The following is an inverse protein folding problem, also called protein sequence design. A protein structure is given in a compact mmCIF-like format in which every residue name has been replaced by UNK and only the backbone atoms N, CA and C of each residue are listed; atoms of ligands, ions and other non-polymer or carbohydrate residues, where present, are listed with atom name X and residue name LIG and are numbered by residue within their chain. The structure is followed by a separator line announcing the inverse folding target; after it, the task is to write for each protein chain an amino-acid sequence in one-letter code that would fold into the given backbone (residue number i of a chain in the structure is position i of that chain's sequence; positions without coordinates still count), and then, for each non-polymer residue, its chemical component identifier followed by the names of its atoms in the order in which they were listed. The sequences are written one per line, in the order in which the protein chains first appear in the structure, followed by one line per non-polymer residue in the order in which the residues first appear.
data_IF_258839520860
#
_entry.id   IF_258839520860
#
_cell.length_a   1.000
_cell.length_b   1.000
_cell.length_c   1.000
_cell.angle_alpha   90.00
_cell.angle_beta   90.00
_cell.angle_gamma   90.00
#
_symmetry.space_group_name_H-M   'P 1'
#
loop_
_entity.id
_entity.type
_entity.pdbx_description
1 polymer ?
#
# COMPACT_ATOMS: atom_id res chain seq x y z
N UNK A 1 33.24 0.33 13.97
CA UNK A 1 34.90 1.09 13.82
C UNK A 1 34.85 1.66 12.29
N UNK A 2 35.36 3.06 12.62
CA UNK A 2 35.35 3.97 11.37
C UNK A 2 36.65 4.24 10.82
N UNK A 3 37.17 3.45 10.25
CA UNK A 3 39.36 3.94 9.52
C UNK A 3 39.21 5.22 9.06
N UNK A 4 39.61 6.12 10.15
CA UNK A 4 40.07 7.75 8.94
C UNK A 4 40.80 7.70 7.59
N UNK A 5 40.52 8.17 6.89
CA UNK A 5 41.52 8.67 6.20
C UNK A 5 42.72 9.70 6.14
N UNK A 6 43.62 9.62 5.80
CA UNK A 6 44.58 10.65 5.79
C UNK A 6 44.19 11.80 4.91
N UNK A 7 44.69 13.23 5.44
CA UNK A 7 44.72 14.22 4.37
C UNK A 7 46.05 14.11 3.42
N UNK A 8 45.44 14.68 1.90
CA UNK A 8 46.27 14.54 1.20
C UNK A 8 46.90 16.14 1.05
N UNK A 9 48.74 16.21 1.13
CA UNK A 9 49.66 17.83 1.04
C UNK A 9 49.43 17.73 -0.30
N UNK A 10 49.07 18.96 -1.21
CA UNK A 10 49.52 19.87 -2.20
C UNK A 10 50.41 20.29 -2.17
N UNK A 11 51.41 19.97 -3.57
CA UNK A 11 53.13 20.93 -3.44
C UNK A 11 53.00 22.38 -3.06
N UNK A 12 54.27 22.52 -2.79
CA UNK A 12 54.58 24.00 -3.07
C UNK A 12 54.57 25.16 -4.10
N UNK A 13 54.17 26.04 -3.83
CA UNK A 13 54.58 27.87 -4.81
C UNK A 13 55.97 27.70 -5.15
N UNK A 14 55.64 27.97 -7.16
CA UNK A 14 56.12 28.62 -7.69
C UNK A 14 57.30 29.32 -7.21
N UNK A 15 58.41 29.78 -7.83
CA UNK A 15 58.86 30.88 -7.35
C UNK A 15 59.68 31.78 -9.11
N UNK A 16 59.17 33.15 -9.03
CA UNK A 16 59.52 33.62 -10.00
C UNK A 16 60.66 34.95 -9.47
N UNK A 17 62.20 34.42 -9.96
CA UNK A 17 63.05 35.39 -9.94
C UNK A 17 63.33 36.30 -11.47
N UNK A 18 62.68 37.93 -11.12
CA UNK A 18 63.04 39.05 -12.42
C UNK A 18 64.40 38.77 -12.47
N UNK A 19 64.21 40.53 -13.59
CA UNK A 19 65.27 40.88 -14.31
C UNK A 19 67.07 41.29 -13.72
N UNK A 20 67.85 40.95 -14.08
CA UNK A 20 69.14 41.82 -14.10
C UNK A 20 69.36 42.54 -15.41
N UNK A 21 69.70 43.94 -15.23
CA UNK A 21 70.03 44.27 -16.06
C UNK A 21 71.56 44.86 -16.37
N UNK A 22 71.80 45.47 -17.17
CA UNK A 22 73.05 45.64 -17.91
C UNK A 22 73.79 46.98 -17.35
N UNK A 23 74.98 46.82 -16.91
CA UNK A 23 76.24 47.70 -17.05
C UNK A 23 77.58 46.71 -18.03
N UNK A 24 77.96 47.16 -18.91
CA UNK A 24 78.34 47.84 -19.49
C UNK A 24 79.61 48.13 -19.31
N UNK A 25 81.00 47.98 -20.04
CA UNK A 25 81.66 48.69 -20.30
C UNK A 25 82.78 48.95 -21.23
N UNK A 26 82.94 49.36 -22.20
CA UNK A 26 84.18 49.44 -23.34
C UNK A 26 84.88 48.29 -24.21
N UNK A 27 84.54 49.05 -25.66
CA UNK A 27 85.23 49.74 -26.69
C UNK A 27 86.75 48.65 -26.86
N UNK A 28 87.29 47.55 -28.05
CA UNK A 28 88.06 47.23 -28.72
C UNK A 28 87.58 47.46 -29.97
N UNK A 29 87.50 47.77 -31.08
CA UNK A 29 87.55 47.56 -32.71
C UNK A 29 88.36 47.01 -33.35
N UNK A 30 87.52 45.73 -33.31
CA UNK A 30 88.54 44.60 -34.09
C UNK A 30 87.90 44.22 -35.45
N UNK A 31 88.62 44.71 -36.06
CA UNK A 31 88.78 44.18 -37.46
C UNK A 31 87.62 43.35 -38.53
N UNK A 32 86.69 43.31 -39.56
CA UNK A 32 86.06 42.46 -39.39
C UNK A 32 86.78 41.56 -40.60
N UNK A 33 87.61 40.19 -40.17
CA UNK A 33 87.53 39.82 -41.19
C UNK A 33 86.70 38.67 -41.22
N UNK A 34 86.21 38.53 -42.62
CA UNK A 34 85.16 37.94 -43.06
C UNK A 34 86.08 36.49 -43.37
N UNK A 35 86.58 35.49 -42.21
CA UNK A 35 85.91 34.35 -42.63
C UNK A 35 85.03 33.95 -42.14
N UNK A 36 84.41 33.27 -43.52
CA UNK A 36 83.32 32.50 -44.09
C UNK A 36 83.52 31.42 -43.26
N UNK A 37 82.78 30.90 -42.41
CA UNK A 37 83.23 29.66 -41.95
C UNK A 37 82.12 28.59 -42.45
N UNK A 38 83.14 27.69 -43.74
CA UNK A 38 82.66 26.92 -44.33
C UNK A 38 82.17 25.93 -43.50
N UNK A 39 81.09 25.79 -43.07
CA UNK A 39 80.02 25.16 -42.34
C UNK A 39 80.62 23.91 -42.32
N UNK A 40 81.37 22.79 -41.31
CA UNK A 40 81.52 21.15 -41.81
C UNK A 40 80.84 20.80 -42.07
N UNK A 41 80.30 19.83 -43.47
CA UNK A 41 79.21 19.20 -43.45
C UNK A 41 78.46 18.00 -42.46
N UNK A 42 79.66 18.35 -41.50
CA UNK A 42 79.17 17.28 -40.31
C UNK A 42 78.29 18.02 -39.23
N UNK A 43 78.40 19.22 -39.03
CA UNK A 43 77.52 20.68 -37.83
C UNK A 43 76.35 20.59 -38.42
N UNK A 44 76.42 21.10 -40.09
CA UNK A 44 74.98 20.79 -40.28
C UNK A 44 73.95 19.37 -40.58
N UNK A 45 74.47 18.63 -40.72
CA UNK A 45 73.91 17.01 -40.22
C UNK A 45 73.73 17.25 -38.52
N UNK A 46 74.58 17.16 -37.66
CA UNK A 46 74.04 17.06 -36.65
C UNK A 46 72.67 17.88 -35.84
N UNK A 47 73.26 19.52 -36.61
CA UNK A 47 72.04 20.26 -35.97
C UNK A 47 70.78 20.02 -36.47
N UNK A 48 70.43 19.31 -37.72
CA UNK A 48 69.56 18.98 -38.08
C UNK A 48 68.72 17.64 -37.15
N UNK A 49 69.49 16.48 -37.05
CA UNK A 49 69.45 15.43 -36.22
C UNK A 49 69.03 15.67 -34.89
N UNK A 50 69.12 17.06 -34.47
CA UNK A 50 68.91 17.29 -32.89
C UNK A 50 67.74 17.92 -33.17
N UNK A 51 67.56 19.12 -33.99
CA UNK A 51 66.01 19.46 -34.27
C UNK A 51 64.49 18.88 -34.72
N UNK A 52 65.15 17.51 -35.47
CA UNK A 52 64.30 16.38 -35.45
C UNK A 52 64.35 15.52 -33.95
N UNK A 53 65.01 15.43 -33.54
CA UNK A 53 65.12 15.07 -32.02
C UNK A 53 63.50 16.39 -30.87
N UNK A 54 63.74 17.01 -31.06
CA UNK A 54 63.43 17.90 -30.24
C UNK A 54 62.23 17.91 -30.55
N UNK A 55 61.64 18.17 -31.97
CA UNK A 55 60.68 17.88 -32.52
C UNK A 55 59.64 16.35 -32.33
N UNK A 56 60.40 15.07 -32.64
CA UNK A 56 59.44 14.17 -31.93
C UNK A 56 59.69 13.79 -31.00
N UNK A 57 60.62 14.38 -29.35
CA UNK A 57 60.07 14.61 -28.53
C UNK A 57 59.19 15.41 -27.92
N UNK A 58 59.03 16.89 -28.97
CA UNK A 58 57.54 17.87 -28.70
C UNK A 58 56.41 17.31 -28.99
N UNK A 59 56.15 16.08 -29.94
CA UNK A 59 55.28 15.51 -30.73
C UNK A 59 55.07 14.16 -29.46
N UNK A 60 55.83 13.52 -29.11
CA UNK A 60 55.50 12.78 -28.04
C UNK A 60 55.20 13.24 -26.40
N UNK A 61 55.36 14.03 -26.02
CA UNK A 61 55.11 15.23 -25.11
C UNK A 61 53.42 15.42 -25.42
N UNK A 62 53.12 15.97 -26.97
CA UNK A 62 51.50 16.33 -27.01
C UNK A 62 50.73 14.74 -26.88
N UNK A 63 51.23 13.99 -27.67
CA UNK A 63 50.57 12.74 -27.42
C UNK A 63 50.18 12.13 -26.34
N UNK A 64 51.77 12.56 -25.59
CA UNK A 64 50.88 12.10 -23.91
C UNK A 64 49.78 12.81 -23.11
N UNK A 65 49.87 13.83 -23.52
CA UNK A 65 48.94 15.03 -22.71
C UNK A 65 47.28 14.76 -23.59
N UNK A 66 47.58 14.12 -24.87
CA UNK A 66 46.51 13.79 -24.97
C UNK A 66 45.80 12.93 -24.68
N UNK A 67 46.69 12.06 -24.50
CA UNK A 67 46.00 10.43 -23.94
C UNK A 67 45.76 10.65 -22.02
N UNK A 68 46.67 11.27 -21.24
CA UNK A 68 46.19 11.80 -20.28
C UNK A 68 44.51 12.68 -20.28
N UNK A 69 44.54 13.65 -21.18
CA UNK A 69 43.19 14.16 -21.45
C UNK A 69 41.82 13.48 -21.34
N UNK A 70 42.31 12.77 -22.51
CA UNK A 70 41.44 11.61 -22.73
C UNK A 70 40.97 10.72 -21.75
N UNK A 71 41.73 10.06 -21.10
CA UNK A 71 41.72 9.28 -20.07
C UNK A 71 41.08 9.70 -18.67
N UNK A 72 41.17 11.29 -18.88
CA UNK A 72 40.46 11.94 -17.57
C UNK A 72 39.54 12.22 -17.97
N UNK A 73 38.84 12.28 -19.12
CA UNK A 73 37.86 12.65 -19.72
C UNK A 73 36.82 11.22 -19.53
N UNK A 74 37.12 10.04 -19.96
CA UNK A 74 36.80 8.59 -19.71
C UNK A 74 36.05 8.14 -18.34
N UNK A 75 37.17 8.75 -17.46
CA UNK A 75 37.13 8.62 -15.67
C UNK A 75 35.99 9.41 -15.01
N UNK A 76 35.87 10.97 -15.63
CA UNK A 76 34.73 11.74 -15.13
C UNK A 76 33.38 11.10 -15.98
N UNK A 77 33.13 10.54 -17.37
CA UNK A 77 32.57 9.83 -17.70
C UNK A 77 31.82 8.79 -16.69
N UNK A 78 32.83 7.84 -16.46
CA UNK A 78 32.60 6.94 -16.09
C UNK A 78 31.78 6.70 -14.56
N UNK A 79 32.70 7.75 -13.61
CA UNK A 79 31.73 8.67 -12.47
C UNK A 79 30.39 8.67 -12.64
N UNK A 80 30.33 9.65 -13.45
CA UNK A 80 28.93 10.21 -13.74
C UNK A 80 27.62 8.95 -14.10
N UNK A 81 28.56 8.34 -14.87
CA UNK A 81 27.47 6.89 -15.01
C UNK A 81 27.32 5.93 -13.46
N UNK A 82 27.84 5.74 -13.20
CA UNK A 82 28.47 5.01 -11.60
C UNK A 82 27.79 6.08 -10.73
N UNK A 83 27.34 7.08 -10.50
CA UNK A 83 26.43 7.76 -9.57
C UNK A 83 24.80 8.16 -9.87
N UNK A 84 24.83 7.97 -11.53
CA UNK A 84 23.38 7.82 -11.72
C UNK A 84 22.95 6.83 -11.73
N UNK A 85 23.84 5.79 -11.86
CA UNK A 85 22.80 4.13 -11.94
C UNK A 85 23.20 3.91 -10.26
N UNK A 86 23.84 4.05 -9.31
CA UNK A 86 23.63 4.59 -8.02
C UNK A 86 22.19 4.94 -7.39
N UNK A 87 22.12 6.06 -7.91
CA UNK A 87 20.79 7.21 -7.70
C UNK A 87 19.84 6.08 -8.16
N UNK A 88 19.77 6.11 -9.30
CA UNK A 88 18.68 4.22 -9.96
C UNK A 88 18.22 3.13 -9.16
N UNK A 89 19.76 2.71 -8.36
CA UNK A 89 19.17 1.45 -7.69
C UNK A 89 18.88 2.13 -6.63
N UNK A 90 18.91 3.28 -5.96
CA UNK A 90 18.41 3.70 -4.61
C UNK A 90 16.83 3.81 -4.75
N UNK A 91 16.74 4.62 -5.86
CA UNK A 91 14.89 4.72 -6.31
C UNK A 91 14.12 2.88 -6.31
N UNK A 92 14.73 2.31 -6.97
CA UNK A 92 14.44 1.06 -7.71
C UNK A 92 14.27 0.40 -6.08
N UNK A 93 15.03 0.69 -5.37
CA UNK A 93 14.97 -0.22 -4.11
C UNK A 93 13.98 0.70 -3.01
N UNK A 94 13.83 2.17 -3.31
CA UNK A 94 12.44 2.76 -2.35
C UNK A 94 10.86 2.13 -3.08
N UNK A 95 11.10 1.99 -4.40
CA UNK A 95 9.82 1.54 -5.14
C UNK A 95 9.69 0.18 -5.16
N UNK A 96 10.33 -0.85 -4.80
CA UNK A 96 10.37 -2.35 -4.49
C UNK A 96 9.78 -2.43 -3.15
N UNK A 97 10.34 -1.75 -1.68
CA UNK A 97 9.76 -1.39 -0.72
C UNK A 97 8.43 -0.87 -0.71
N UNK A 98 8.22 -0.02 -1.25
CA UNK A 98 6.98 0.55 -1.40
C UNK A 98 5.57 -0.08 -1.91
N UNK A 99 6.48 -1.64 -3.22
CA UNK A 99 5.29 -2.06 -3.60
C UNK A 99 5.23 -3.20 -3.00
N UNK A 100 5.90 -3.30 -2.13
CA UNK A 100 5.48 -4.50 -1.23
C UNK A 100 5.25 -4.63 0.17
N UNK A 101 4.93 -2.82 0.43
CA UNK A 101 3.73 -2.58 1.60
C UNK A 101 2.27 -2.62 0.82
N UNK A 102 2.21 -1.90 -0.18
CA UNK A 102 1.16 -2.28 -0.59
C UNK A 102 0.76 -3.54 -0.83
N UNK A 103 1.36 -4.66 -1.41
CA UNK A 103 1.09 -5.94 -1.36
C UNK A 103 0.64 -6.41 -0.09
N UNK A 104 1.38 -6.27 0.64
CA UNK A 104 0.32 -6.36 2.30
C UNK A 104 -0.33 -5.82 2.64
N UNK A 105 -0.44 -4.89 2.42
CA UNK A 105 -1.73 -4.13 2.91
C UNK A 105 -2.91 -4.82 2.38
N UNK A 106 -2.53 -4.67 0.88
CA UNK A 106 -3.61 -5.76 0.17
C UNK A 106 -4.25 -6.87 0.61
N UNK A 107 -3.35 -7.52 0.83
CA UNK A 107 -3.74 -8.86 1.80
C UNK A 107 -4.52 -8.67 2.67
N UNK A 108 -3.96 -8.15 3.95
CA UNK A 108 -4.63 -7.69 4.60
C UNK A 108 -6.07 -7.54 4.95
N UNK A 109 -6.17 -6.45 3.95
CA UNK A 109 -7.51 -6.16 3.88
C UNK A 109 -8.64 -7.02 2.83
N UNK A 110 -7.51 -7.93 2.27
CA UNK A 110 -8.61 -9.16 1.57
C UNK A 110 -9.23 -9.58 2.92
N UNK A 111 -8.32 -10.39 3.72
CA UNK A 111 -8.23 -11.16 4.55
C UNK A 111 -9.57 -10.56 5.58
N UNK A 112 -9.42 -9.30 6.20
CA UNK A 112 -9.88 -8.55 6.91
C UNK A 112 -11.96 -8.82 6.30
N UNK A 113 -11.89 -8.36 4.85
CA UNK A 113 -13.29 -8.23 4.55
C UNK A 113 -13.69 -9.52 3.88
N UNK A 114 -12.68 -10.82 4.23
CA UNK A 114 -13.16 -12.13 4.04
C UNK A 114 -14.14 -12.72 5.45
N UNK A 115 -13.01 -12.09 6.39
CA UNK A 115 -13.57 -11.92 7.78
C UNK A 115 -15.20 -11.54 8.38
N UNK A 116 -14.91 -10.07 7.94
CA UNK A 116 -16.06 -9.67 8.08
C UNK A 116 -17.24 -10.36 7.22
N UNK A 117 -17.57 -10.63 5.97
CA UNK A 117 -18.04 -11.38 5.18
C UNK A 117 -18.54 -12.63 5.66
N UNK A 118 -18.00 -13.31 6.75
CA UNK A 118 -18.05 -14.37 7.10
C UNK A 118 -19.49 -14.38 8.24
N UNK A 119 -18.19 -13.57 9.44
CA UNK A 119 -19.45 -13.34 10.62
C UNK A 119 -20.30 -12.19 9.84
N UNK A 120 -20.75 -11.55 9.35
CA UNK A 120 -22.07 -11.38 8.60
C UNK A 120 -22.97 -12.05 7.87
N UNK A 121 -22.60 -13.71 7.58
CA UNK A 121 -23.52 -14.09 6.84
C UNK A 121 -23.82 -15.04 7.89
N UNK A 122 -22.79 -15.71 8.65
CA UNK A 122 -23.62 -16.66 10.12
C UNK A 122 -24.05 -15.36 10.77
N UNK A 123 -24.15 -14.36 11.06
CA UNK A 123 -25.40 -13.45 11.72
C UNK A 123 -26.65 -13.54 11.08
N UNK A 124 -26.35 -12.94 9.91
CA UNK A 124 -28.18 -13.59 8.96
C UNK A 124 -28.10 -14.73 9.46
N UNK A 125 -27.41 -15.48 8.89
CA UNK A 125 -28.20 -17.13 8.98
C UNK A 125 -29.06 -17.16 10.64
N UNK A 126 -28.06 -16.74 11.42
CA UNK A 126 -28.36 -17.05 13.24
C UNK A 126 -29.83 -16.32 13.21
N UNK A 127 -30.23 -15.12 12.81
CA UNK A 127 -31.19 -14.11 12.58
C UNK A 127 -32.28 -14.66 11.93
N UNK A 128 -32.51 -15.44 10.64
CA UNK A 128 -32.99 -16.13 9.80
C UNK A 128 -33.83 -17.33 10.39
N UNK A 129 -33.18 -18.05 11.23
CA UNK A 129 -33.08 -19.50 12.45
C UNK A 129 -34.07 -18.52 13.20
N UNK A 130 -33.63 -17.75 14.02
CA UNK A 130 -34.39 -17.13 14.61
C UNK A 130 -35.89 -16.43 14.66
N UNK A 131 -36.04 -16.33 13.32
CA UNK A 131 -37.35 -15.55 12.87
C UNK A 131 -38.48 -16.53 12.53
N UNK A 132 -37.48 -17.75 11.67
CA UNK A 132 -37.95 -18.96 11.23
C UNK A 132 -38.96 -19.83 12.45
N UNK A 133 -38.26 -19.71 13.91
CA UNK A 133 -38.75 -20.41 14.93
C UNK A 133 -40.02 -19.28 15.46
N UNK A 134 -39.74 -18.27 15.52
CA UNK A 134 -40.79 -17.35 15.86
C UNK A 134 -41.67 -17.17 14.98
N UNK A 135 -41.92 -16.98 13.58
CA UNK A 135 -42.86 -17.52 12.66
C UNK A 135 -43.91 -18.98 13.37
N UNK A 136 -43.32 -19.89 13.45
CA UNK A 136 -43.21 -21.13 13.76
C UNK A 136 -44.35 -21.32 15.18
N UNK A 137 -44.09 -20.16 16.25
CA UNK A 137 -44.66 -20.13 17.20
C UNK A 137 -46.13 -19.70 17.25
N UNK A 138 -45.58 -18.23 16.24
CA UNK A 138 -47.04 -17.60 15.89
C UNK A 138 -48.19 -18.44 15.34
N UNK A 139 -47.87 -19.31 14.26
CA UNK A 139 -48.60 -20.83 13.54
C UNK A 139 -49.20 -21.19 14.30
N UNK A 140 -48.68 -21.73 15.37
CA UNK A 140 -48.85 -22.67 16.51
C UNK A 140 -49.96 -21.97 17.17
N UNK A 141 -49.75 -20.69 17.86
CA UNK A 141 -50.22 -19.79 18.53
C UNK A 141 -51.95 -19.57 17.88
N UNK A 142 -51.74 -19.02 16.55
CA UNK A 142 -52.90 -18.56 15.51
C UNK A 142 -53.52 -19.99 15.92
N UNK A 143 -53.35 -21.22 15.44
CA UNK A 143 -54.03 -22.73 15.32
C UNK A 143 -54.66 -22.84 16.91
N UNK A 144 -53.98 -22.55 17.54
CA UNK A 144 -54.64 -23.20 19.13
C UNK A 144 -55.76 -21.88 19.68
N UNK A 145 -55.42 -20.40 19.19
CA UNK A 145 -56.80 -19.93 19.38
C UNK A 145 -57.81 -20.32 18.29
N UNK A 146 -57.75 -20.82 16.72
CA UNK A 146 -59.10 -21.08 16.43
C UNK A 146 -59.60 -21.80 17.20
N UNK A 147 -59.16 -23.09 17.45
CA UNK A 147 -59.28 -24.31 18.40
C UNK A 147 -60.33 -23.90 19.34
N UNK A 148 -59.75 -22.83 20.17
CA UNK A 148 -60.20 -22.30 21.22
C UNK A 148 -62.06 -21.60 20.94
N UNK A 149 -61.67 -20.53 19.93
CA UNK A 149 -62.75 -20.14 19.58
C UNK A 149 -63.71 -21.24 18.95
N UNK A 150 -63.50 -22.32 18.36
CA UNK A 150 -64.65 -23.50 17.87
C UNK A 150 -64.96 -23.67 19.31
N UNK A 151 -64.37 -24.01 20.13
CA UNK A 151 -64.67 -25.03 21.56
C UNK A 151 -65.89 -23.82 22.46
N UNK A 152 -64.88 -22.08 22.39
CA UNK A 152 -66.48 -21.54 22.66
C UNK A 152 -67.55 -21.62 22.10
N UNK A 153 -67.60 -21.73 21.01
CA UNK A 153 -68.92 -21.39 19.94
C UNK A 153 -69.72 -22.42 20.49
N UNK A 154 -69.12 -23.59 20.47
CA UNK A 154 -69.44 -24.90 20.74
C UNK A 154 -70.61 -24.91 22.44
N UNK A 155 -69.57 -24.00 23.00
CA UNK A 155 -69.96 -24.39 24.59
C UNK A 155 -70.92 -23.26 24.59
N UNK A 156 -71.50 -22.23 24.11
CA UNK A 156 -72.19 -21.14 23.67
C UNK A 156 -73.82 -21.44 23.48
N UNK A 157 -73.27 -22.61 22.23
CA UNK A 157 -74.21 -23.35 21.96
C UNK A 157 -75.21 -24.60 22.81
N UNK A 158 -74.18 -25.60 23.42
CA UNK A 158 -74.95 -26.09 24.18
C UNK A 158 -74.92 -25.62 25.34
N UNK A 159 -74.60 -24.46 26.30
CA UNK A 159 -75.55 -24.12 26.99
C UNK A 159 -77.17 -23.41 26.88
N UNK A 160 -77.05 -23.00 25.62
CA UNK A 160 -78.39 -22.27 25.06
C UNK A 160 -79.53 -23.61 25.02
N UNK A 161 -78.58 -24.30 24.38
CA UNK A 161 -80.12 -25.78 24.46
C UNK A 161 -80.31 -25.67 25.88
N UNK A 162 -79.43 -26.44 26.80
CA UNK A 162 -79.95 -26.83 28.12
C UNK A 162 -80.58 -25.96 29.26
N UNK A 163 -80.38 -24.76 28.57
CA UNK A 163 -80.82 -23.48 29.54
C UNK A 163 -82.55 -23.37 28.78
N UNK A 164 -82.98 -23.94 27.67
CA UNK A 164 -84.25 -23.65 27.06
C UNK A 164 -84.53 -25.22 27.83
N UNK A 165 -84.00 -26.41 27.61
CA UNK A 165 -84.71 -27.30 28.18
C UNK A 165 -85.00 -27.31 29.63
N UNK A 166 -84.17 -26.60 30.47
CA UNK A 166 -84.49 -26.25 32.06
C UNK A 166 -85.65 -25.21 32.25
N UNK A 167 -85.68 -24.44 31.12
CA UNK A 167 -87.10 -23.55 30.87
C UNK A 167 -88.45 -24.48 30.58
N UNK A 168 -88.11 -25.43 29.87
CA UNK A 168 -89.46 -25.93 29.46
C UNK A 168 -89.78 -26.86 30.70
N UNK A 169 -88.45 -27.80 31.34
CA UNK A 169 -88.76 -28.58 32.52
C UNK A 169 -89.78 -27.73 33.54
N UNK A 170 -88.64 -26.65 33.88
CA UNK A 170 -90.00 -25.94 35.04
C UNK A 170 -90.94 -25.22 34.91
N UNK A 171 -91.24 -25.13 33.15
CA UNK A 171 -92.87 -24.79 33.27
C UNK A 171 -93.84 -25.98 33.05
N UNK A 172 -93.03 -27.64 32.01
CA UNK A 172 -93.36 -28.56 32.86
C UNK A 172 -94.10 -28.92 34.54
N UNK A 173 -93.03 -28.36 35.23
CA UNK A 173 -93.04 -28.59 36.65
C UNK A 173 -94.38 -28.10 37.23
N UNK A 174 -94.22 -26.83 37.16
CA UNK A 174 -95.00 -25.51 37.43
C UNK A 174 -96.82 -26.12 37.02
N UNK A 175 -96.84 -26.35 35.76
CA UNK A 175 -98.36 -26.68 35.09
C UNK A 175 -98.63 -28.18 35.89
N UNK A 176 -97.80 -29.12 36.35
CA UNK A 176 -98.23 -30.46 36.94
C UNK A 176 -98.86 -29.58 38.52
N UNK A 177 -98.01 -29.06 39.34
CA UNK A 177 -98.34 -28.91 40.59
C UNK A 177 -99.62 -27.87 40.39
N UNK A 178 -99.79 -27.10 39.53
CA UNK A 178 -101.18 -26.49 38.93
C UNK A 178 -102.44 -27.30 39.25
N UNK A 179 -102.08 -28.53 38.01
CA UNK A 179 -103.08 -29.42 38.12
C UNK A 179 -103.25 -30.05 39.55
N UNK A 180 -102.15 -30.32 40.15
CA UNK A 180 -102.53 -31.16 41.39
C UNK A 180 -102.92 -30.55 42.54
N UNK A 181 -102.78 -29.05 42.60
CA UNK A 181 -103.71 -27.79 43.19
C UNK A 181 -105.03 -28.28 43.22
N UNK A 182 -105.47 -28.24 41.46
CA UNK A 182 -106.24 -28.23 41.15
C UNK A 182 -107.45 -29.20 41.56
N UNK A 183 -107.10 -30.34 41.37
CA UNK A 183 -107.61 -31.92 41.55
C UNK A 183 -107.90 -32.24 43.11
N UNK A 184 -106.71 -31.23 44.07
CA UNK A 184 -107.23 -31.21 45.56
C UNK A 184 -108.30 -30.21 46.01
N UNK A 185 -108.16 -29.94 45.08
CA UNK A 185 -109.53 -28.44 45.49
C UNK A 185 -110.80 -29.25 45.23
N UNK A 186 -110.74 -29.97 44.00
CA UNK A 186 -112.09 -30.86 43.06
C UNK A 186 -112.62 -31.77 44.27
N UNK A 187 -111.76 -32.67 44.34
CA UNK A 187 -112.08 -33.99 45.55
C UNK A 187 -112.13 -33.98 47.16
N UNK A 188 -110.98 -32.87 47.18
CA UNK A 188 -111.33 -32.83 48.81
C UNK A 188 -110.49 -33.82 49.02
N UNK A 189 -109.23 -34.64 49.10
CA UNK A 189 -108.45 -35.93 49.09
C UNK A 189 -106.98 -35.00 48.41
N UNK A 190 -106.26 -35.62 49.74
CA UNK A 190 -104.71 -35.51 49.09
C UNK A 190 -104.24 -36.91 48.18
N UNK A 191 -103.64 -36.67 47.01
CA UNK A 191 -102.90 -38.23 46.44
C UNK A 191 -101.93 -38.25 47.19
#
# INVERSE_FOLDING_TARGET
MYQALKPFVPPEKIQSFGPVQNRGLTSSTVIPRHHREVPSPQGKAKSRYMADLTRVNDALCSVLDAVKSTASACASRLRETENTLSAEHEALKKATKRIHRLVNDKKKAADAKRKYTKATTTSQSSLEADIQSYLATILSLSTDNARLQGSLSNLKENSAVELKRLRAERKAFKMQAHRAQESFLRTGRPS
#
